data_IF_078970447509
#
_entry.id   IF_078970447509
#
_cell.length_a   1.000
_cell.length_b   1.000
_cell.length_c   1.000
_cell.angle_alpha   90.00
_cell.angle_beta   90.00
_cell.angle_gamma   90.00
#
_symmetry.space_group_name_H-M   'P 1'
#
loop_
_entity.id
_entity.type
_entity.pdbx_description
1 polymer ?
#
# COMPACT_ATOMS: atom_id res chain seq x y z
N UNK A 1 -6.51 14.98 -2.64
CA UNK A 1 -7.54 16.01 -2.87
C UNK A 1 -8.81 15.14 -2.05
N UNK A 2 -8.81 14.54 -0.85
CA UNK A 2 -9.81 14.51 -0.25
C UNK A 2 -9.07 14.67 1.55
N UNK A 3 -9.69 15.37 2.40
CA UNK A 3 -9.30 15.22 3.93
C UNK A 3 -9.44 14.08 4.28
N UNK A 4 -7.84 14.07 5.24
CA UNK A 4 -8.60 12.98 6.14
C UNK A 4 -9.81 13.28 7.29
N UNK A 5 -11.13 12.13 7.33
CA UNK A 5 -12.01 12.56 8.31
C UNK A 5 -12.06 12.54 9.28
N UNK A 6 -11.26 11.89 10.25
CA UNK A 6 -11.50 11.38 11.58
C UNK A 6 -10.86 12.48 12.57
N UNK A 7 -11.10 13.31 13.18
CA UNK A 7 -10.50 13.86 14.10
C UNK A 7 -8.98 13.94 14.68
N UNK A 8 -8.55 12.95 14.36
CA UNK A 8 -7.73 12.26 15.05
C UNK A 8 -6.99 10.85 14.46
N UNK A 9 -5.59 10.62 14.59
CA UNK A 9 -5.21 9.30 14.36
C UNK A 9 -3.71 9.13 15.33
N UNK A 10 -3.93 7.95 15.99
CA UNK A 10 -3.28 7.55 16.65
C UNK A 10 -2.26 6.29 16.30
N UNK A 11 -1.05 6.34 16.65
CA UNK A 11 0.19 5.04 16.10
C UNK A 11 0.54 4.69 17.45
N UNK A 12 0.45 3.23 17.36
CA UNK A 12 0.14 2.11 18.72
C UNK A 12 1.58 0.91 18.14
N UNK A 13 3.18 0.84 19.17
CA UNK A 13 3.35 0.12 18.93
C UNK A 13 2.84 -1.23 19.83
N UNK A 14 2.71 -2.24 19.41
CA UNK A 14 2.75 -3.61 20.32
C UNK A 14 3.22 -4.36 20.08
N UNK A 15 3.38 -4.97 21.43
CA UNK A 15 5.10 -5.40 22.10
C UNK A 15 5.05 -6.86 21.58
N UNK A 16 4.27 -7.64 21.17
CA UNK A 16 3.82 -8.30 20.52
C UNK A 16 2.70 -8.98 19.48
N UNK A 17 3.02 -8.84 18.11
CA UNK A 17 2.42 -8.37 17.13
C UNK A 17 2.99 -9.34 16.38
N UNK A 18 1.31 -10.35 15.39
CA UNK A 18 1.99 -11.37 14.34
C UNK A 18 2.40 -10.76 12.87
N UNK A 19 1.41 -9.58 13.14
CA UNK A 19 2.15 -8.78 11.69
C UNK A 19 2.90 -7.84 11.84
N UNK A 20 3.09 -7.39 10.59
CA UNK A 20 4.16 -5.83 10.32
C UNK A 20 3.48 -4.21 11.21
N UNK A 21 2.23 -4.00 10.81
CA UNK A 21 1.31 -3.35 11.39
C UNK A 21 -0.11 -3.60 10.45
N UNK A 22 -1.08 -2.63 10.88
CA UNK A 22 -2.17 -2.99 10.88
C UNK A 22 -3.09 -1.50 10.39
N UNK A 23 -3.62 -1.25 9.84
CA UNK A 23 -4.03 0.17 8.91
C UNK A 23 -5.58 1.01 9.97
N UNK A 24 -5.99 0.06 11.53
CA UNK A 24 -6.78 0.18 11.91
C UNK A 24 -7.85 1.88 11.90
N UNK A 25 -8.68 1.84 11.06
CA UNK A 25 -8.82 3.66 10.88
C UNK A 25 -8.88 4.57 12.35
N UNK A 26 -7.86 5.09 12.01
CA UNK A 26 -7.61 6.39 13.46
C UNK A 26 -6.92 5.84 14.33
N UNK A 27 -6.49 4.57 14.43
CA UNK A 27 -5.57 3.36 15.24
C UNK A 27 -4.58 2.70 15.32
N UNK A 28 -3.56 2.75 14.14
CA UNK A 28 -2.90 1.79 13.63
C UNK A 28 -1.87 1.29 14.45
N UNK A 29 -2.07 0.36 14.39
CA UNK A 29 -1.10 -0.50 15.14
C UNK A 29 0.00 -1.00 14.70
N UNK A 30 1.83 -1.62 15.34
CA UNK A 30 2.45 -1.97 14.80
C UNK A 30 3.12 -2.55 15.49
N UNK A 31 4.44 -3.57 14.99
CA UNK A 31 4.95 -4.28 15.92
C UNK A 31 6.07 -3.00 16.45
N UNK A 32 6.91 -3.46 17.05
CA UNK A 32 7.65 -2.30 17.64
C UNK A 32 8.63 -1.67 16.85
N UNK A 33 9.82 -2.30 16.15
CA UNK A 33 10.39 -2.59 15.73
C UNK A 33 10.13 -2.17 13.73
N UNK A 34 8.34 -1.67 13.61
CA UNK A 34 7.96 -0.84 12.64
C UNK A 34 7.39 0.35 12.72
N UNK A 35 8.06 0.90 13.79
CA UNK A 35 7.37 2.07 14.57
C UNK A 35 8.51 3.09 15.44
N UNK A 36 9.06 1.89 16.49
CA UNK A 36 10.25 3.11 17.40
C UNK A 36 11.29 2.70 16.53
N UNK A 37 12.10 3.95 16.76
CA UNK A 37 13.06 4.53 15.98
C UNK A 37 14.32 5.28 17.21
N UNK A 38 15.13 4.23 17.45
CA UNK A 38 16.75 5.10 18.31
C UNK A 38 17.35 5.83 17.69
N UNK A 39 17.48 6.96 17.42
CA UNK A 39 18.26 7.61 16.67
C UNK A 39 19.79 7.62 16.20
N UNK A 40 20.24 7.18 17.85
CA UNK A 40 21.76 6.85 17.78
C UNK A 40 21.85 5.42 17.93
N UNK A 41 20.97 4.16 17.94
CA UNK A 41 20.92 2.61 17.83
C UNK A 41 20.70 2.18 16.94
N UNK A 42 18.95 2.68 16.09
CA UNK A 42 18.81 2.32 14.96
C UNK A 42 19.37 2.12 13.53
N UNK A 43 19.79 0.78 12.61
CA UNK A 43 20.29 1.29 11.47
C UNK A 43 19.68 2.29 10.37
N UNK A 44 20.20 2.30 9.37
CA UNK A 44 19.99 3.23 8.48
C UNK A 44 18.56 2.67 7.83
N UNK A 45 18.14 1.19 7.27
CA UNK A 45 17.80 0.58 7.22
C UNK A 45 16.31 0.28 7.87
N UNK A 46 16.83 0.21 9.00
CA UNK A 46 16.00 0.74 10.00
C UNK A 46 14.92 1.39 10.23
N UNK A 47 15.42 2.81 10.01
CA UNK A 47 15.11 3.69 9.82
C UNK A 47 13.96 4.03 8.74
N UNK A 48 14.65 3.67 7.23
CA UNK A 48 13.82 3.68 6.13
C UNK A 48 12.48 2.42 6.32
N UNK A 49 13.09 1.58 6.96
CA UNK A 49 11.70 0.47 6.59
C UNK A 49 10.55 1.01 8.11
N UNK A 50 11.27 1.57 9.04
CA UNK A 50 9.94 2.03 9.88
C UNK A 50 8.92 3.37 8.81
N UNK A 51 9.62 4.32 8.18
CA UNK A 51 9.27 5.46 7.55
C UNK A 51 8.43 4.83 6.31
N UNK A 52 8.54 3.56 5.46
CA UNK A 52 7.94 3.07 4.66
C UNK A 52 6.61 2.56 5.16
N UNK A 53 6.82 1.55 6.40
CA UNK A 53 5.49 0.78 7.03
C UNK A 53 4.80 2.01 7.51
N UNK A 54 5.22 3.01 7.91
CA UNK A 54 4.12 4.16 8.45
C UNK A 54 3.53 5.15 7.04
N UNK A 55 4.17 5.27 6.49
CA UNK A 55 3.93 5.54 5.00
C UNK A 55 2.98 4.63 4.69
N UNK A 56 2.70 3.74 4.26
CA UNK A 56 1.82 2.53 4.21
C UNK A 56 0.81 2.56 4.68
N UNK A 57 0.73 2.49 5.98
CA UNK A 57 -0.48 2.44 6.87
C UNK A 57 -1.20 3.62 6.05
N UNK A 58 -0.60 4.88 6.83
CA UNK A 58 -1.44 5.76 6.62
C UNK A 58 -1.41 6.65 4.93
N UNK A 59 -1.39 5.61 4.14
CA UNK A 59 -2.19 5.53 2.48
C UNK A 59 -3.28 5.12 3.04
N UNK A 60 -3.23 3.94 3.38
CA UNK A 60 -4.99 2.89 3.73
C UNK A 60 -5.85 3.81 4.36
N UNK A 61 -5.64 4.64 5.30
CA UNK A 61 -6.73 5.78 5.77
C UNK A 61 -7.39 6.59 4.49
N UNK A 62 -7.12 6.34 3.28
CA UNK A 62 -7.83 6.58 1.85
C UNK A 62 -7.83 5.59 0.99
N UNK A 63 -6.51 4.57 1.08
CA UNK A 63 -6.65 2.92 -0.23
C UNK A 63 -7.10 2.21 0.92
N UNK A 64 -8.08 1.46 1.12
CA UNK A 64 -8.73 0.85 1.92
C UNK A 64 -9.52 0.99 2.83
N UNK A 65 -9.49 1.81 3.96
CA UNK A 65 -10.64 2.59 4.50
C UNK A 65 -11.30 3.76 4.49
N UNK A 66 -11.40 5.16 3.62
CA UNK A 66 -12.26 5.51 2.93
C UNK A 66 -12.91 4.75 2.00
N UNK A 67 -12.18 4.37 0.70
CA UNK A 67 -12.70 3.30 -0.23
C UNK A 67 -11.92 1.39 0.03
N UNK A 68 -12.79 0.46 0.50
CA UNK A 68 -12.73 -0.12 0.38
C UNK A 68 -12.74 -1.01 -0.77
N UNK A 69 -12.16 -2.52 -1.06
CA UNK A 69 -12.44 -3.59 -2.36
C UNK A 69 -13.71 -3.75 -1.87
N UNK A 70 -14.68 -4.56 -2.82
CA UNK A 70 -15.95 -5.18 -2.52
C UNK A 70 -15.35 -6.18 -2.30
N UNK A 71 -14.57 -6.93 -2.56
CA UNK A 71 -14.22 -8.53 -2.25
C UNK A 71 -12.46 -8.50 -2.05
N UNK A 72 -12.24 -9.94 -1.74
CA UNK A 72 -10.60 -10.15 -1.43
C UNK A 72 -10.08 -10.01 -3.03
N UNK A 73 -10.91 -10.12 -3.83
CA UNK A 73 -10.32 -10.62 -5.22
C UNK A 73 -9.41 -9.15 -6.00
N UNK A 74 -9.79 -8.13 -5.28
CA UNK A 74 -9.39 -7.03 -5.64
C UNK A 74 -8.40 -6.26 -4.24
N UNK A 75 -8.10 -7.32 -3.60
CA UNK A 75 -6.90 -6.38 -2.09
C UNK A 75 -5.89 -5.48 -2.65
N UNK A 76 -5.35 -5.73 -4.00
CA UNK A 76 -4.38 -4.61 -4.33
C UNK A 76 -4.80 -3.34 -4.55
N UNK A 77 -5.78 -3.28 -4.83
CA UNK A 77 -6.77 -1.92 -4.74
C UNK A 77 -6.79 -1.11 -3.24
N UNK A 78 -6.17 -1.80 -2.37
CA UNK A 78 -5.57 -1.60 -1.42
C UNK A 78 -4.20 -1.49 -1.03
N UNK A 79 -3.85 -2.93 -1.01
CA UNK A 79 -2.13 -3.14 -1.10
C UNK A 79 -1.64 -2.62 -1.68
N UNK A 80 -1.70 -2.30 -2.84
CA UNK A 80 -0.74 -1.86 -4.50
C UNK A 80 -0.60 -0.71 -4.42
N UNK A 81 -2.15 0.06 -3.66
CA UNK A 81 -1.89 1.49 -3.73
C UNK A 81 -1.04 2.06 -2.51
N UNK A 82 -1.35 1.16 -1.20
CA UNK A 82 -0.62 1.90 0.06
C UNK A 82 0.46 1.56 -0.23
N UNK A 83 1.78 0.49 -0.90
CA UNK A 83 2.66 0.33 -1.40
C UNK A 83 3.16 1.33 -2.27
N UNK A 84 2.48 2.00 -3.01
CA UNK A 84 2.65 3.00 -4.67
C UNK A 84 2.65 4.15 -3.38
N UNK A 85 2.44 4.78 -2.82
CA UNK A 85 2.09 5.61 -1.86
C UNK A 85 3.39 6.01 -0.46
N UNK A 86 3.36 4.81 -0.06
CA UNK A 86 4.32 4.84 0.84
C UNK A 86 5.55 4.94 0.19
N UNK A 87 6.43 4.96 -0.92
CA UNK A 87 7.36 5.49 -1.72
C UNK A 87 7.69 6.52 -1.95
N UNK A 88 6.20 6.81 -2.91
CA UNK A 88 5.75 8.51 -2.97
C UNK A 88 6.25 9.13 -1.77
N UNK A 89 5.76 8.75 -0.42
CA UNK A 89 5.72 9.98 0.69
C UNK A 89 7.05 9.66 1.37
N UNK A 90 7.75 8.65 1.37
CA UNK A 90 9.09 8.29 1.68
C UNK A 90 10.11 9.54 0.75
N UNK A 91 10.02 9.24 -0.41
CA UNK A 91 10.68 9.93 -1.94
C UNK A 91 10.57 11.13 -1.35
N UNK A 92 9.48 11.58 -1.13
CA UNK A 92 8.62 13.25 -0.79
C UNK A 92 9.46 14.10 0.69
N UNK A 93 9.75 13.03 1.91
CA UNK A 93 10.20 13.79 2.86
C UNK A 93 12.11 13.30 3.18
N UNK A 94 12.11 12.59 2.44
CA UNK A 94 13.29 11.95 2.42
C UNK A 94 13.65 11.77 1.25
N UNK A 95 14.43 12.45 0.38
CA UNK A 95 14.78 12.62 -1.25
C UNK A 95 16.06 11.96 -1.06
N UNK A 96 17.06 12.53 -0.51
CA UNK A 96 18.40 11.94 -0.14
C UNK A 96 18.68 10.46 -0.67
N UNK A 97 17.38 9.79 -0.24
CA UNK A 97 17.40 8.14 0.22
C UNK A 97 17.31 7.80 -1.12
N UNK A 98 16.67 8.04 -2.44
CA UNK A 98 16.68 7.46 -3.36
C UNK A 98 15.77 6.40 -3.25
N UNK A 99 14.56 6.34 -2.76
CA UNK A 99 13.54 5.20 -2.70
C UNK A 99 13.11 4.39 -3.45
N UNK A 100 12.88 5.11 -4.64
CA UNK A 100 12.68 4.59 -6.28
C UNK A 100 13.33 3.96 -6.56
N UNK A 101 14.88 4.09 -6.51
CA UNK A 101 16.17 2.87 -7.16
C UNK A 101 15.94 1.67 -6.14
N UNK A 102 15.74 1.80 -4.77
CA UNK A 102 15.65 0.64 -3.64
C UNK A 102 14.46 -0.19 -4.57
N UNK A 103 12.92 0.53 -4.47
CA UNK A 103 11.81 -0.22 -5.17
C UNK A 103 12.16 -0.95 -6.08
N UNK A 104 13.00 -0.45 -7.14
CA UNK A 104 13.14 -1.31 -8.64
C UNK A 104 13.92 -2.38 -8.14
N UNK A 105 15.05 -2.61 -6.99
CA UNK A 105 15.83 -3.48 -6.29
C UNK A 105 15.76 -4.33 -5.90
N UNK A 106 14.23 -3.88 -5.12
CA UNK A 106 13.88 -4.93 -3.56
C UNK A 106 12.61 -5.68 -4.45
N UNK A 107 11.63 -4.89 -4.50
CA UNK A 107 10.09 -4.91 -3.99
C UNK A 107 9.53 -5.48 -5.86
N UNK A 108 10.36 -5.06 -6.95
CA UNK A 108 10.07 -5.04 -7.93
C UNK A 108 10.26 -6.02 -8.67
N UNK A 109 11.81 -6.15 -8.08
CA UNK A 109 12.59 -7.75 -8.42
C UNK A 109 12.02 -8.99 -7.74
N UNK A 110 11.36 -8.15 -6.27
CA UNK A 110 10.97 -9.54 -5.80
C UNK A 110 9.34 -9.94 -6.22
N UNK A 111 8.84 -9.01 -7.03
CA UNK A 111 7.65 -9.32 -7.58
C UNK A 111 7.74 -10.20 -8.95
N UNK A 112 8.85 -10.00 -10.15
CA UNK A 112 9.31 -10.44 -10.94
C UNK A 112 9.89 -11.94 -10.81
N UNK A 113 10.58 -12.34 -9.50
CA UNK A 113 11.00 -13.41 -9.21
C UNK A 113 9.63 -14.66 -9.01
N UNK A 114 8.83 -13.66 -7.97
CA UNK A 114 7.15 -15.04 -7.88
C UNK A 114 6.41 -15.04 -9.42
N UNK A 115 6.61 -13.66 -9.95
CA UNK A 115 5.79 -13.83 -11.01
C UNK A 115 6.18 -14.45 -12.81
N UNK A 116 7.22 -14.81 -12.36
CA UNK A 116 7.75 -16.07 -12.96
C UNK A 116 8.21 -17.45 -13.21
N UNK A 117 7.02 -17.41 -11.79
CA UNK A 117 6.86 -19.58 -11.37
C UNK A 117 5.42 -19.35 -12.34
N UNK A 118 5.91 -21.09 -12.70
CA UNK A 118 4.18 -21.16 -13.01
C UNK A 118 3.00 -21.47 -11.79
N UNK A 119 3.81 -21.41 -10.59
CA UNK A 119 2.58 -21.56 -8.81
C UNK A 119 2.59 -19.93 -9.49
N UNK A 120 2.78 -19.11 -9.75
CA UNK A 120 1.90 -17.44 -9.48
C UNK A 120 0.39 -17.40 -9.74
N UNK A 121 0.24 -16.27 -9.72
CA UNK A 121 -1.26 -15.94 -9.66
C UNK A 121 -1.62 -14.49 -10.42
N UNK A 122 -2.34 -14.39 -10.72
CA UNK A 122 -2.85 -12.87 -11.38
C UNK A 122 -3.18 -12.10 -10.01
N UNK A 123 -3.34 -10.94 -10.46
CA UNK A 123 -3.13 -9.84 -9.48
C UNK A 123 -4.74 -9.82 -8.73
N UNK A 124 -5.51 -9.93 -9.94
CA UNK A 124 -7.00 -10.34 -9.25
C UNK A 124 -7.12 -12.06 -9.18
N UNK A 125 -7.31 -12.29 -7.92
CA UNK A 125 -7.35 -14.15 -7.42
C UNK A 125 -9.00 -14.16 -7.22
N UNK A 126 -9.85 -15.01 -7.60
CA UNK A 126 -10.80 -15.75 -7.08
C UNK A 126 -10.36 -16.42 -6.07
N UNK A 127 -11.19 -15.40 -4.72
CA UNK A 127 -11.34 -15.79 -3.31
C UNK A 127 -12.81 -16.28 -3.07
N UNK A 128 -12.73 -17.97 -2.68
CA UNK A 128 -14.01 -18.51 -2.59
C UNK A 128 -14.25 -19.22 -0.82
N UNK A 129 -13.69 -18.96 -0.15
CA UNK A 129 -12.87 -18.80 0.91
C UNK A 129 -12.11 -17.75 1.82
N UNK A 130 -12.51 -17.42 3.04
CA UNK A 130 -11.65 -16.70 3.71
C UNK A 130 -10.79 -17.32 4.55
N UNK A 131 -10.47 -18.99 4.64
CA UNK A 131 -9.51 -19.37 4.90
C UNK A 131 -8.30 -19.14 3.83
N UNK A 132 -8.37 -18.33 2.65
CA UNK A 132 -7.54 -18.13 1.34
C UNK A 132 -7.08 -16.67 1.35
N UNK A 133 -7.84 -15.96 2.26
CA UNK A 133 -7.33 -14.56 2.02
C UNK A 133 -6.14 -14.59 2.31
N UNK A 134 -5.06 -15.25 3.12
CA UNK A 134 -3.95 -15.13 4.17
C UNK A 134 -3.11 -15.21 3.01
N UNK A 135 -3.44 -16.10 1.80
CA UNK A 135 -2.50 -16.74 0.45
C UNK A 135 -2.49 -15.49 -0.44
N UNK A 136 -3.32 -14.68 -0.42
CA UNK A 136 -3.07 -14.11 -1.16
C UNK A 136 -2.19 -12.37 -0.64
N UNK A 137 -2.06 -12.24 0.55
CA UNK A 137 -1.61 -10.98 1.33
C UNK A 137 0.46 -11.44 1.16
N UNK A 138 0.74 -11.06 -0.60
CA UNK A 138 1.99 -11.33 -0.81
C UNK A 138 2.76 -10.79 -1.67
N UNK A 139 3.47 -10.97 -2.39
CA UNK A 139 4.37 -10.21 -3.53
C UNK A 139 3.56 -9.60 -4.80
N UNK A 140 2.65 -10.51 -4.83
CA UNK A 140 1.80 -10.03 -5.60
C UNK A 140 0.93 -9.49 -6.06
N UNK A 141 0.18 -9.08 -4.71
CA UNK A 141 -1.06 -7.84 -4.01
C UNK A 141 -0.01 -6.59 -4.06
N UNK A 142 0.66 -7.01 -3.43
CA UNK A 142 1.97 -5.11 -2.92
C UNK A 142 2.44 -5.15 -4.17
N UNK A 143 3.90 -5.79 -4.22
CA UNK A 143 4.79 -5.43 -5.02
C UNK A 143 5.03 -5.43 -6.62
N UNK A 144 3.71 -6.37 -7.03
CA UNK A 144 3.66 -6.30 -8.53
C UNK A 144 2.01 -5.46 -8.44
N UNK A 145 1.14 -5.34 -7.53
CA UNK A 145 0.52 -4.03 -7.51
C UNK A 145 0.93 -3.19 -7.99
N UNK A 146 1.71 -2.40 -7.33
CA UNK A 146 2.48 -1.28 -7.19
C UNK A 146 2.93 -0.90 -8.20
N UNK A 147 4.01 -2.05 -9.16
CA UNK A 147 4.74 -2.32 -10.41
C UNK A 147 3.37 -1.49 -10.94
N UNK A 148 2.36 -2.08 -11.59
CA UNK A 148 1.24 -1.91 -12.57
C UNK A 148 0.88 -0.29 -11.89
N UNK A 149 0.17 -0.09 -10.84
CA UNK A 149 0.26 1.35 -10.79
C UNK A 149 1.35 2.16 -11.21
N UNK A 150 2.59 2.30 -10.58
CA UNK A 150 3.48 3.06 -11.36
C UNK A 150 3.53 3.45 -12.59
N UNK A 151 3.76 2.30 -13.18
CA UNK A 151 3.72 2.10 -14.81
C UNK A 151 2.35 2.82 -15.39
N UNK A 152 1.10 2.80 -14.31
CA UNK A 152 -0.33 3.17 -15.53
C UNK A 152 0.08 4.94 -15.38
N UNK A 153 0.34 5.08 -13.25
CA UNK A 153 0.70 6.44 -13.72
C UNK A 153 1.78 7.33 -14.24
N UNK A 154 2.95 6.83 -14.89
CA UNK A 154 3.73 7.38 -16.15
C UNK A 154 3.23 7.39 -17.18
N UNK A 155 2.75 6.23 -17.67
CA UNK A 155 1.50 5.98 -18.44
C UNK A 155 1.39 7.29 -19.03
N UNK A 156 -0.11 7.59 -18.14
CA UNK A 156 -1.05 8.92 -18.14
C UNK A 156 -0.87 9.84 -18.06
N UNK A 157 0.54 9.89 -17.09
CA UNK A 157 0.94 11.23 -16.24
C UNK A 157 0.40 11.40 -15.02
N UNK A 158 1.30 12.02 -14.11
CA UNK A 158 0.86 11.88 -12.87
C UNK A 158 -0.30 12.71 -12.67
N UNK A 159 -0.54 14.17 -13.23
CA UNK A 159 -1.50 15.16 -12.82
C UNK A 159 -2.71 14.50 -13.10
N UNK A 160 -2.82 14.03 -14.44
CA UNK A 160 -4.22 12.98 -15.12
C UNK A 160 -4.52 11.76 -14.29
N UNK A 161 -3.76 10.93 -13.63
CA UNK A 161 -3.72 10.08 -13.04
C UNK A 161 -4.04 10.54 -11.24
N UNK A 162 -3.86 11.42 -11.19
CA UNK A 162 -3.93 12.01 -9.36
C UNK A 162 -5.26 12.51 -9.74
N UNK A 163 -6.31 13.01 -11.05
CA UNK A 163 -7.26 13.58 -10.62
C UNK A 163 -8.40 12.67 -10.92
N UNK A 164 -7.93 11.48 -11.91
CA UNK A 164 -8.79 10.20 -11.57
C UNK A 164 -9.27 9.59 -10.34
N UNK A 165 -8.01 9.36 -9.55
CA UNK A 165 -8.03 8.94 -8.07
C UNK A 165 -8.71 10.03 -7.28
N UNK A 166 -9.01 11.17 -7.43
CA UNK A 166 -9.57 12.09 -6.79
C UNK A 166 -11.48 12.13 -6.92
N UNK A 167 -11.30 11.45 -8.39
CA UNK A 167 -12.75 10.99 -8.83
C UNK A 167 -12.90 9.92 -8.55
N UNK A 168 -11.96 8.52 -8.50
CA UNK A 168 -12.78 7.09 -8.01
C UNK A 168 -12.93 7.45 -6.41
N UNK A 169 -11.42 8.10 -5.30
CA UNK A 169 -11.67 8.30 -4.27
C UNK A 169 -13.41 8.95 -3.80
N UNK A 170 -13.80 10.00 -4.62
CA UNK A 170 -14.67 10.76 -4.23
C UNK A 170 -15.87 9.99 -4.50
N UNK A 171 -15.88 9.32 -5.49
CA UNK A 171 -17.23 8.40 -5.66
C UNK A 171 -17.69 7.04 -5.23
N UNK A 172 -16.61 6.84 -4.86
CA UNK A 172 -17.02 5.75 -3.52
C UNK A 172 -16.46 5.42 -2.19
N UNK A 173 -15.84 6.86 -1.45
CA UNK A 173 -16.17 7.56 -0.24
C UNK A 173 -16.91 6.61 0.61
N UNK A 174 -16.58 5.92 1.55
CA UNK A 174 -17.37 5.23 3.00
C UNK A 174 -17.87 3.94 1.98
N UNK A 175 -17.78 3.62 0.80
CA UNK A 175 -17.92 2.19 0.54
C UNK A 175 -16.87 1.54 -0.08
N UNK A 176 -17.97 0.41 -0.97
CA UNK A 176 -16.65 -0.12 -1.59
C UNK A 176 -16.49 -0.10 -3.35
N UNK A 177 -15.40 -0.77 -3.84
CA UNK A 177 -14.93 -0.49 -5.52
C UNK A 177 -14.56 -1.88 -5.89
N UNK A 178 -14.51 -1.89 -6.76
CA UNK A 178 -13.85 -2.85 -7.94
C UNK A 178 -12.71 -2.76 -8.79
N UNK A 179 -11.74 -3.13 -9.26
CA UNK A 179 -11.04 -2.77 -10.66
C UNK A 179 -11.45 -2.55 -11.10
N UNK A 180 -12.34 -2.84 -11.84
CA UNK A 180 -13.47 -2.26 -13.33
C UNK A 180 -13.52 -0.37 -12.69
N UNK A 181 -14.17 -0.10 -11.70
CA UNK A 181 -14.64 1.21 -11.05
C UNK A 181 -13.19 2.12 -11.30
N UNK A 182 -11.99 1.61 -10.81
CA UNK A 182 -10.81 2.11 -10.93
C UNK A 182 -10.21 2.60 -12.22
N UNK A 183 -10.61 1.69 -13.36
CA UNK A 183 -10.26 1.97 -15.17
C UNK A 183 -11.67 2.60 -15.28
N UNK A 184 -12.81 2.80 -14.56
CA UNK A 184 -13.53 3.68 -15.37
C UNK A 184 -13.53 5.36 -14.87
N UNK A 185 -12.82 5.18 -13.71
CA UNK A 185 -12.08 7.05 -13.36
C UNK A 185 -11.33 7.25 -13.70
N UNK A 186 -9.95 6.58 -14.38
CA UNK A 186 -8.79 6.60 -14.93
C UNK A 186 -9.09 7.18 -16.34
#
# INVERSE_FOLDING_TARGET
>A
GLKYPLPKLDNLAIPDFAMGAMENWGCVTYRETALLVDEKNSSAASKQRVALVVAHELAHQWFGNIVTMEWWTDLWLNEGFATWVEYLAVDYCFPDWDIWTQFVYADMNRAYELDALASSHPIEVEVKHPSEIEEIFDAISYSKGCAAIRMLSEFLGLEKFREGLRVYLKRFAYGNAKTTDLWAAL
#
